data_IF_220452265862
#
_entry.id   IF_220452265862
#
_cell.length_a   1.000
_cell.length_b   1.000
_cell.length_c   1.000
_cell.angle_alpha   90.00
_cell.angle_beta   90.00
_cell.angle_gamma   90.00
#
_symmetry.space_group_name_H-M   'P 1'
#
loop_
_entity.id
_entity.type
_entity.pdbx_description
1 polymer ?
#
# COMPACT_ATOMS: atom_id res chain seq x y z
N UNK A 1 9.79 16.19 -5.74
CA UNK A 1 8.62 15.54 -5.07
C UNK A 1 8.48 13.87 -5.72
N UNK A 2 8.48 13.18 -5.37
CA UNK A 2 8.89 12.04 -6.17
C UNK A 2 7.80 11.41 -6.34
N UNK A 3 6.25 11.68 -5.99
CA UNK A 3 4.70 11.98 -6.92
C UNK A 3 4.74 12.98 -7.68
N UNK A 4 3.65 12.35 -8.26
CA UNK A 4 3.24 13.29 -9.15
C UNK A 4 1.97 13.98 -8.58
N UNK A 5 0.95 14.92 -8.98
CA UNK A 5 -0.44 15.42 -8.74
C UNK A 5 -1.21 14.59 -8.64
N UNK A 6 -0.63 13.24 -10.14
CA UNK A 6 -2.37 11.95 -10.06
C UNK A 6 -2.39 11.63 -8.52
N UNK A 7 -0.89 10.68 -8.50
CA UNK A 7 -0.81 10.46 -7.12
C UNK A 7 -1.52 11.14 -5.86
N UNK A 8 -1.00 11.79 -5.69
CA UNK A 8 -2.19 12.71 -4.33
C UNK A 8 -3.72 12.75 -4.54
N UNK A 9 -4.05 13.09 -5.66
CA UNK A 9 -5.60 12.98 -5.73
C UNK A 9 -6.35 11.38 -5.62
N UNK A 10 -5.02 10.43 -6.06
CA UNK A 10 -5.63 9.39 -5.80
C UNK A 10 -6.09 8.95 -4.02
N UNK A 11 -4.93 9.71 -3.42
CA UNK A 11 -5.30 9.74 -1.65
C UNK A 11 -6.03 9.87 -1.29
N UNK A 12 -6.52 11.77 -1.98
CA UNK A 12 -7.63 11.71 -1.54
C UNK A 12 -8.99 11.64 -1.95
N UNK A 13 -9.30 10.71 -2.98
CA UNK A 13 -10.32 10.05 -3.12
C UNK A 13 -10.34 8.69 -2.22
N UNK A 14 -9.29 7.96 -2.06
CA UNK A 14 -9.50 6.98 -0.53
C UNK A 14 -9.89 7.93 0.48
N UNK A 15 -9.76 8.88 1.24
CA UNK A 15 -10.49 9.22 1.98
C UNK A 15 -11.49 9.80 1.76
N UNK A 16 -11.97 10.35 0.49
CA UNK A 16 -13.42 10.37 0.27
C UNK A 16 -14.24 9.08 0.19
N UNK A 17 -13.69 8.37 0.66
CA UNK A 17 -14.54 6.80 0.36
C UNK A 17 -14.41 6.38 -1.22
N UNK A 18 -14.39 6.90 -2.12
CA UNK A 18 -14.32 7.52 -3.44
C UNK A 18 -13.22 6.13 -3.84
N UNK A 19 -13.34 4.77 -3.53
CA UNK A 19 -12.59 3.96 -3.85
C UNK A 19 -12.07 3.54 -5.17
N UNK A 20 -13.54 3.38 -6.35
CA UNK A 20 -13.10 2.84 -7.43
C UNK A 20 -12.73 4.65 -8.58
N UNK A 21 -13.03 5.28 -8.28
CA UNK A 21 -12.11 6.73 -8.50
C UNK A 21 -10.34 6.61 -7.93
N UNK A 22 -9.97 5.99 -7.07
CA UNK A 22 -8.65 5.65 -6.39
C UNK A 22 -8.05 5.12 -7.02
N UNK A 23 -8.81 3.31 -7.18
CA UNK A 23 -8.06 2.59 -7.96
C UNK A 23 -7.70 3.10 -9.60
N UNK A 24 -8.56 3.67 -10.51
CA UNK A 24 -8.74 4.75 -11.54
C UNK A 24 -7.28 5.07 -11.75
N UNK A 25 -7.18 6.36 -10.57
CA UNK A 25 -6.57 7.06 -11.03
C UNK A 25 -4.73 6.52 -10.21
N UNK A 26 -4.48 5.53 -9.19
CA UNK A 26 -3.48 5.01 -9.24
C UNK A 26 -2.98 4.11 -10.27
N UNK A 27 -3.85 3.23 -10.49
CA UNK A 27 -3.77 2.31 -12.04
C UNK A 27 -3.02 3.68 -12.85
N UNK A 28 -3.35 4.37 -13.25
CA UNK A 28 -3.60 5.24 -14.20
C UNK A 28 -1.47 5.62 -13.86
N UNK A 29 -1.60 6.15 -12.62
CA UNK A 29 -0.46 6.42 -12.20
C UNK A 29 0.86 5.87 -12.26
N UNK A 30 0.70 4.66 -11.93
CA UNK A 30 1.50 3.31 -11.78
C UNK A 30 1.86 2.81 -13.63
N UNK A 31 1.25 2.76 -14.05
CA UNK A 31 1.13 2.45 -15.52
C UNK A 31 1.86 3.50 -15.98
N UNK A 32 1.80 4.89 -15.65
CA UNK A 32 2.64 6.15 -16.54
C UNK A 32 3.69 6.19 -15.56
N UNK A 33 4.36 5.70 -14.44
CA UNK A 33 5.57 5.38 -14.09
C UNK A 33 6.69 4.58 -15.19
N UNK A 34 6.04 3.64 -15.08
CA UNK A 34 6.10 1.91 -15.56
C UNK A 34 6.85 2.28 -17.10
N UNK A 35 5.93 3.12 -18.08
CA UNK A 35 6.47 3.48 -18.80
C UNK A 35 7.45 4.80 -19.47
N UNK A 36 7.12 5.90 -18.70
CA UNK A 36 7.76 6.77 -19.19
C UNK A 36 9.02 7.52 -17.88
N UNK A 37 8.84 7.09 -16.50
CA UNK A 37 9.85 7.45 -15.79
C UNK A 37 11.14 6.19 -15.51
N UNK A 38 11.53 5.15 -16.89
CA UNK A 38 12.78 4.42 -16.48
C UNK A 38 12.19 3.23 -15.39
N UNK A 39 10.79 2.77 -15.13
CA UNK A 39 10.80 2.19 -14.09
C UNK A 39 11.36 2.01 -12.66
N UNK A 40 11.08 3.60 -12.23
CA UNK A 40 11.03 3.92 -10.73
C UNK A 40 10.02 3.44 -10.03
N UNK A 41 9.76 2.75 -9.91
CA UNK A 41 9.12 1.71 -9.08
C UNK A 41 9.24 2.02 -7.32
N UNK A 42 8.02 2.77 -7.15
CA UNK A 42 8.09 3.62 -5.63
C UNK A 42 6.89 2.14 -4.81
N UNK A 43 7.29 1.64 -4.14
CA UNK A 43 6.88 0.22 -2.95
C UNK A 43 5.59 1.44 -1.85
N UNK A 44 5.86 2.93 -2.17
CA UNK A 44 4.66 3.32 -1.85
C UNK A 44 3.07 3.67 -2.78
N UNK A 45 3.66 3.92 -3.95
CA UNK A 45 2.55 3.89 -4.96
C UNK A 45 2.19 2.87 -4.99
N UNK A 46 2.86 1.69 -5.17
CA UNK A 46 2.21 0.34 -5.18
C UNK A 46 1.29 -0.25 -3.78
N UNK A 47 1.81 0.27 -2.68
CA UNK A 47 0.99 -0.31 -1.38
C UNK A 47 -0.04 0.84 -1.81
N UNK A 48 -0.45 2.11 -1.92
CA UNK A 48 -1.47 3.09 -2.10
C UNK A 48 -2.60 2.09 -3.33
N UNK A 49 -1.91 1.75 -4.50
CA UNK A 49 -2.95 0.95 -5.38
C UNK A 49 -3.61 -0.04 -5.02
N UNK A 50 -2.77 -1.15 -3.79
CA UNK A 50 -3.15 -2.38 -3.29
C UNK A 50 -4.48 -1.69 -2.15
N UNK A 51 -4.21 -0.34 -1.47
CA UNK A 51 -5.47 -0.11 -0.97
C UNK A 51 -6.55 0.19 -1.45
N UNK A 52 -6.64 0.78 -2.68
CA UNK A 52 -7.39 0.81 -3.03
C UNK A 52 -8.28 -0.58 -3.77
N UNK A 53 -7.88 -1.42 -3.93
CA UNK A 53 -8.39 -2.58 -4.50
C UNK A 53 -9.04 -3.11 -2.96
N UNK A 54 -7.90 -3.31 -2.00
CA UNK A 54 -8.68 -3.72 -0.56
C UNK A 54 -10.03 -3.27 -0.39
N UNK A 55 -10.02 -1.73 -0.15
CA UNK A 55 -11.24 -1.12 -0.16
C UNK A 55 -12.48 -1.58 -0.91
N UNK A 56 -12.23 -1.92 -2.50
CA UNK A 56 -12.79 -2.83 -2.96
C UNK A 56 -13.60 -4.12 -3.07
N UNK A 57 -12.86 -4.60 -1.72
CA UNK A 57 -12.73 -5.96 -1.55
C UNK A 57 -12.50 -6.86 -2.48
N UNK A 58 -11.59 -6.38 -3.69
CA UNK A 58 -10.81 -7.35 -4.73
C UNK A 58 -9.34 -7.98 -4.16
N UNK A 59 -9.39 -8.66 -3.22
CA UNK A 59 -8.36 -8.89 -2.37
C UNK A 59 -7.12 -9.86 -3.03
N UNK A 60 -7.48 -10.41 -3.91
CA UNK A 60 -6.66 -11.33 -4.65
C UNK A 60 -5.89 -10.25 -5.52
N UNK A 61 -6.33 -9.31 -6.37
CA UNK A 61 -5.94 -8.32 -6.79
C UNK A 61 -5.12 -7.78 -5.77
N UNK A 62 -5.34 -6.85 -4.89
CA UNK A 62 -4.67 -6.46 -3.54
C UNK A 62 -3.38 -6.83 -3.10
N UNK A 63 -3.19 -8.64 -2.69
CA UNK A 63 -2.36 -8.79 -2.53
C UNK A 63 -1.30 -9.01 -3.77
N UNK A 64 -1.82 -9.54 -4.72
CA UNK A 64 -0.84 -9.05 -6.30
C UNK A 64 -0.29 -8.11 -6.12
N UNK A 65 -0.57 -7.01 -5.54
CA UNK A 65 -0.48 -5.17 -5.77
C UNK A 65 0.81 -5.37 -4.47
N UNK A 66 0.29 -5.88 -3.18
CA UNK A 66 1.19 -5.57 -1.78
C UNK A 66 2.76 -6.65 -2.27
N UNK A 67 2.88 -7.58 -2.87
CA UNK A 67 3.92 -8.22 -3.34
C UNK A 67 4.57 -7.85 -4.17
N UNK A 68 4.45 -6.46 -5.34
CA UNK A 68 4.86 -6.17 -5.80
C UNK A 68 5.29 -4.80 -5.12
N UNK A 69 5.23 -4.48 -3.69
CA UNK A 69 5.33 -3.15 -3.27
C UNK A 69 6.43 -4.30 -1.95
N UNK A 70 5.88 -5.51 -1.31
CA UNK A 70 6.87 -5.96 -0.80
C UNK A 70 8.07 -6.95 -1.49
N UNK A 71 8.08 -6.51 -2.91
CA UNK A 71 9.45 -7.25 -3.65
C UNK A 71 10.55 -6.34 -3.67
N UNK A 72 9.75 -4.56 -3.55
CA UNK A 72 10.51 -3.56 -3.99
C UNK A 72 11.10 -3.37 -2.54
N UNK A 73 10.39 -3.17 -1.51
CA UNK A 73 10.53 -2.99 0.30
C UNK A 73 10.35 -4.46 0.43
N UNK A 74 11.35 -5.08 1.00
CA UNK A 74 10.76 -6.39 1.97
C UNK A 74 10.60 -6.33 3.26
N UNK A 75 10.95 -5.37 3.84
CA UNK A 75 10.34 -4.70 5.38
C UNK A 75 9.12 -3.98 5.47
N UNK A 76 8.78 -3.60 4.35
CA UNK A 76 7.53 -2.45 4.48
C UNK A 76 6.31 -2.91 5.22
N UNK A 77 6.36 -2.82 6.37
CA UNK A 77 5.28 -2.96 7.59
C UNK A 77 3.59 -3.42 7.04
N UNK A 78 3.48 -1.66 6.49
CA UNK A 78 2.26 -1.55 6.58
C UNK A 78 1.97 -2.27 5.39
N UNK A 79 2.64 -2.57 4.17
CA UNK A 79 2.12 -3.60 3.17
C UNK A 79 1.87 -5.13 3.67
N UNK A 80 2.46 -5.90 4.71
CA UNK A 80 2.68 -6.97 4.99
C UNK A 80 1.03 -6.76 6.28
N UNK A 81 0.65 -5.68 6.98
CA UNK A 81 -0.68 -5.87 7.56
C UNK A 81 -1.62 -5.95 6.63
N UNK A 82 -1.72 -5.00 5.59
CA UNK A 82 -2.71 -5.24 4.64
C UNK A 82 -3.12 -6.46 3.94
N UNK A 83 -1.55 -7.28 3.27
CA UNK A 83 -1.53 -8.43 3.03
C UNK A 83 -2.27 -9.49 3.55
N UNK A 84 -1.58 -9.32 5.30
CA UNK A 84 -2.35 -10.66 5.77
C UNK A 84 -3.46 -9.82 6.36
N UNK A 85 -4.17 -9.32 6.00
CA UNK A 85 -6.00 -8.69 6.25
C UNK A 85 -6.47 -9.26 5.16
N UNK A 86 -6.05 -8.82 3.99
CA UNK A 86 -6.65 -9.57 3.25
C UNK A 86 -7.04 -11.29 2.77
N UNK A 87 -5.31 -12.32 3.60
CA UNK A 87 -5.82 -13.37 3.46
C UNK A 87 -6.24 -13.78 5.02
N UNK A 88 -6.33 -12.91 6.14
CA UNK A 88 -7.17 -13.30 6.95
C UNK A 88 -9.09 -13.62 6.15
N UNK A 89 -9.16 -12.18 5.46
CA UNK A 89 -10.77 -12.09 4.66
C UNK A 89 -10.97 -13.36 3.56
N UNK A 90 -9.64 -13.81 3.22
CA UNK A 90 -9.66 -15.22 2.54
C UNK A 90 -10.06 -16.47 3.31
N UNK A 91 -9.66 -16.68 4.56
CA UNK A 91 -9.57 -17.50 5.37
C UNK A 91 -8.42 -18.19 4.93
N UNK A 92 -7.58 -17.79 4.75
CA UNK A 92 -5.63 -18.30 4.70
C UNK A 92 -5.94 -18.76 6.36
N UNK A 93 -4.72 -19.86 6.37
CA UNK A 93 -4.50 -20.59 7.72
C UNK A 93 -4.08 -19.04 8.98
N UNK A 94 -4.80 -19.42 9.73
CA UNK A 94 -4.47 -18.51 10.66
C UNK A 94 -2.75 -18.44 11.30
N UNK A 95 -2.48 -19.81 10.97
CA UNK A 95 -0.79 -19.84 11.61
C UNK A 95 0.35 -18.64 10.60
N UNK A 96 -0.48 -18.60 9.28
CA UNK A 96 -0.35 -17.43 8.20
C UNK A 96 0.01 -16.13 8.09
N UNK A 97 -1.26 -16.25 8.43
CA UNK A 97 -1.64 -14.71 8.86
C UNK A 97 -0.94 -14.00 10.26
N UNK A 98 -0.55 -14.71 11.35
CA UNK A 98 -0.09 -14.37 13.03
C UNK A 98 1.29 -14.15 12.24
N UNK A 99 1.47 -15.26 11.59
CA UNK A 99 3.39 -15.37 10.95
C UNK A 99 3.52 -13.75 10.37
N UNK A 100 2.79 -13.62 9.36
CA UNK A 100 2.76 -12.37 8.91
C UNK A 100 3.21 -10.93 9.68
N UNK A 101 2.23 -10.90 9.95
CA UNK A 101 1.40 -9.90 11.14
C UNK A 101 3.00 -9.91 12.32
N UNK A 102 3.28 -10.67 12.62
CA UNK A 102 4.20 -10.37 14.03
C UNK A 102 5.82 -10.37 13.22
N UNK A 103 6.00 -11.01 11.84
CA UNK A 103 7.38 -9.86 10.85
C UNK A 103 6.60 -8.66 10.67
N UNK A 104 5.43 -8.22 10.86
CA UNK A 104 5.21 -6.70 10.53
C UNK A 104 5.13 -5.82 11.12
N UNK A 105 4.96 -6.71 12.64
CA UNK A 105 5.29 -5.58 13.87
C UNK A 105 7.29 -5.16 14.31
N UNK A 106 7.63 -6.56 14.18
CA UNK A 106 9.08 -6.46 14.02
C UNK A 106 9.68 -5.35 13.19
N UNK A 107 9.34 -5.21 11.70
CA UNK A 107 9.28 -4.14 11.00
C UNK A 107 9.22 -2.98 11.35
N UNK A 108 8.25 -2.55 12.20
CA UNK A 108 7.55 -1.55 12.01
C UNK A 108 8.34 -0.65 13.78
N UNK A 109 8.34 -1.33 14.53
CA UNK A 109 9.48 -1.34 15.72
C UNK A 109 11.24 -1.00 15.46
N UNK A 110 11.52 -1.40 13.73
CA UNK A 110 12.73 -0.82 13.67
C UNK A 110 12.86 0.46 12.32
N UNK A 111 11.33 1.08 12.10
CA UNK A 111 11.10 1.96 11.56
C UNK A 111 10.66 1.89 9.96
N UNK A 112 10.53 0.34 9.71
CA UNK A 112 10.01 -0.09 8.47
C UNK A 112 8.59 0.14 7.91
N UNK A 113 7.75 1.14 8.66
CA UNK A 113 6.51 1.61 8.30
C UNK A 113 6.70 2.72 7.45
N UNK A 114 5.48 3.29 6.59
CA UNK A 114 5.32 4.57 5.48
C UNK A 114 6.50 5.61 6.57
N UNK A 115 7.38 6.02 6.08
CA UNK A 115 8.82 6.64 6.16
C UNK A 115 8.56 8.61 5.67
N UNK A 116 7.50 8.09 4.24
CA UNK A 116 7.46 9.83 3.43
C UNK A 116 6.73 10.80 4.27
N UNK A 117 8.00 11.81 4.24
CA UNK A 117 7.38 13.15 4.49
C UNK A 117 6.51 13.38 4.53
N UNK A 118 5.10 14.14 4.84
CA UNK A 118 3.71 14.30 4.61
C UNK A 118 4.28 15.88 3.74
N UNK A 119 3.36 15.55 2.78
CA UNK A 119 3.42 16.50 1.49
C UNK A 119 2.54 17.84 1.92
N UNK A 120 2.47 19.08 1.04
CA UNK A 120 1.68 20.12 1.32
C UNK A 120 0.36 19.72 0.96
N UNK A 121 0.32 18.95 0.46
CA UNK A 121 -1.04 19.00 -0.50
C UNK A 121 -1.98 17.74 0.41
N UNK A 122 -1.31 16.93 1.01
CA UNK A 122 -2.24 15.34 1.36
C UNK A 122 -1.20 14.63 2.55
N UNK A 123 -1.63 14.49 3.53
CA UNK A 123 -0.84 13.79 4.60
C UNK A 123 -1.29 12.13 4.06
N UNK A 124 -0.05 11.16 4.43
CA UNK A 124 -0.15 10.29 3.93
C UNK A 124 -1.10 8.92 4.51
N UNK A 125 -2.45 8.95 4.07
CA UNK A 125 -3.44 8.03 4.46
C UNK A 125 -3.21 6.51 5.15
N UNK A 126 -3.78 5.82 5.82
CA UNK A 126 -3.62 4.58 5.94
C UNK A 126 -2.22 4.12 6.59
N UNK A 127 -1.66 4.56 7.34
CA UNK A 127 -0.72 4.43 8.04
C UNK A 127 -0.71 3.19 9.07
N UNK A 128 0.07 2.44 9.30
CA UNK A 128 -0.39 1.74 10.73
C UNK A 128 0.66 2.06 11.62
N UNK A 129 -0.07 2.73 13.04
CA UNK A 129 0.49 2.35 13.97
C UNK A 129 1.02 1.24 14.96
N UNK A 130 1.83 0.49 14.57
CA UNK A 130 2.03 -0.94 15.57
C UNK A 130 2.86 0.06 16.81
N UNK A 131 1.98 -0.21 18.03
CA UNK A 131 2.59 0.52 19.40
C UNK A 131 4.28 -0.34 19.51
N UNK A 132 5.37 0.65 20.18
CA UNK A 132 6.43 0.04 20.54
C UNK A 132 6.30 -0.69 21.48
#
# INVERSE_FOLDING_TARGET
MDHTYSFYIGLCYLQLNEYAKAEKVLDDYVNDIYKNRQQLEHPTAYFYQGIAKYELKKWDEAIAIFDKALKIYPEFSDAKVYKAICWLKQGKPKEEVVALIDKAKEDAKKGFSINEDNTIYETYPYQIKLNK
#
